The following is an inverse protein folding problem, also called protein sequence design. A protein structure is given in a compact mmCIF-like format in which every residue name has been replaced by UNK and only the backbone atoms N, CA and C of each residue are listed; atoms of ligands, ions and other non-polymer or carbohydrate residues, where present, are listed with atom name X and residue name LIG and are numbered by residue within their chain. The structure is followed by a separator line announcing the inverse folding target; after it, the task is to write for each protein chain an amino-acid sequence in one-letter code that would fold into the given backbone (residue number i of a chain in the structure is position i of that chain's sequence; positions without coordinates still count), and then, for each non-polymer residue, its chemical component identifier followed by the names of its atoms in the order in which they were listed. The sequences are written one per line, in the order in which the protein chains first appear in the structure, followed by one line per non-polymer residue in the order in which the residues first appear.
data_IF_593284712228
#
_entry.id   IF_593284712228
#
_cell.length_a   1.000
_cell.length_b   1.000
_cell.length_c   1.000
_cell.angle_alpha   90.00
_cell.angle_beta   90.00
_cell.angle_gamma   90.00
#
_symmetry.space_group_name_H-M   'P 1'
#
loop_
_entity.id
_entity.type
_entity.pdbx_description
1 polymer ?
#
# COMPACT_ATOMS: atom_id res chain seq x y z
N UNK A 1 -27.80 -16.08 -31.30
CA UNK A 1 -27.04 -16.26 -29.98
C UNK A 1 -25.83 -15.20 -30.59
N UNK A 2 -26.35 -13.71 -29.91
CA UNK A 2 -24.73 -12.72 -29.99
C UNK A 2 -23.81 -13.23 -29.45
N UNK A 3 -22.25 -13.13 -29.62
CA UNK A 3 -21.56 -13.42 -28.64
C UNK A 3 -21.25 -12.43 -27.98
N UNK A 4 -21.36 -12.72 -26.39
CA UNK A 4 -20.68 -11.68 -25.54
C UNK A 4 -19.31 -11.45 -25.79
N UNK A 5 -19.46 -10.04 -26.55
CA UNK A 5 -17.75 -9.52 -25.95
C UNK A 5 -17.23 -9.46 -24.52
N UNK A 6 -16.56 -9.93 -23.93
CA UNK A 6 -15.50 -9.77 -22.57
C UNK A 6 -15.38 -8.55 -22.40
N UNK A 7 -16.11 -7.81 -22.07
CA UNK A 7 -15.50 -6.54 -21.83
C UNK A 7 -14.10 -6.58 -21.03
N UNK A 8 -13.35 -5.88 -21.37
CA UNK A 8 -11.43 -6.33 -21.25
C UNK A 8 -12.07 -4.96 -20.11
N UNK A 9 -12.04 -4.98 -18.75
CA UNK A 9 -11.85 -3.68 -17.99
C UNK A 9 -10.23 -3.84 -17.94
N UNK A 10 -10.12 -2.15 -18.09
CA UNK A 10 -8.93 -1.63 -18.19
C UNK A 10 -8.68 -1.82 -16.47
N UNK A 11 -7.61 -2.13 -16.32
CA UNK A 11 -7.67 -2.12 -14.35
C UNK A 11 -7.33 -0.79 -13.90
N UNK A 12 -7.79 -0.70 -13.17
CA UNK A 12 -7.50 0.92 -12.39
C UNK A 12 -6.42 0.70 -11.91
N UNK A 13 -5.05 2.02 -12.30
CA UNK A 13 -4.15 2.31 -11.80
C UNK A 13 -3.93 3.62 -10.51
N UNK A 14 -4.11 3.40 -9.57
CA UNK A 14 -4.23 4.20 -8.71
C UNK A 14 -2.53 4.94 -8.85
N UNK A 15 -2.29 6.46 -8.88
CA UNK A 15 -1.28 7.11 -8.79
C UNK A 15 -0.36 7.59 -7.54
N UNK A 16 0.43 7.51 -7.60
CA UNK A 16 1.13 7.85 -6.08
C UNK A 16 0.98 9.76 -6.53
N UNK A 17 -0.20 10.12 -5.31
CA UNK A 17 -0.16 11.47 -5.03
C UNK A 17 1.33 12.00 -4.17
N UNK A 18 1.92 11.68 -3.75
CA UNK A 18 2.88 12.66 -2.68
C UNK A 18 4.09 12.13 -2.99
N UNK A 19 4.53 11.28 -4.12
CA UNK A 19 5.87 11.33 -4.59
C UNK A 19 6.86 12.34 -5.17
N UNK A 20 7.65 12.73 -4.47
CA UNK A 20 8.66 14.01 -4.49
C UNK A 20 8.35 14.64 -3.69
N UNK A 21 7.46 14.29 -2.72
CA UNK A 21 6.97 15.73 -1.86
C UNK A 21 7.46 14.69 -0.10
N UNK A 22 6.56 13.53 0.21
CA UNK A 22 6.92 13.14 1.05
C UNK A 22 7.96 11.48 1.15
N UNK A 23 8.50 11.61 0.17
CA UNK A 23 9.49 10.57 -0.74
C UNK A 23 9.77 10.84 -2.07
N UNK A 24 11.26 10.32 -2.28
CA UNK A 24 11.78 10.79 -3.53
C UNK A 24 10.79 9.90 -4.64
N UNK A 25 10.60 11.12 -5.19
CA UNK A 25 9.86 10.48 -7.05
C UNK A 25 10.62 9.84 -7.78
N UNK A 26 11.71 9.64 -7.72
CA UNK A 26 12.86 9.39 -8.83
C UNK A 26 12.97 7.52 -8.01
N UNK A 27 13.02 6.06 -9.02
CA UNK A 27 13.20 5.10 -8.44
C UNK A 27 14.68 4.64 -7.87
N UNK A 28 15.01 5.37 -8.21
CA UNK A 28 16.73 4.92 -7.81
C UNK A 28 17.15 5.95 -6.51
N UNK A 29 16.95 7.28 -6.66
CA UNK A 29 16.88 7.52 -5.30
C UNK A 29 15.93 7.44 -4.18
N UNK A 30 14.86 6.74 -4.51
CA UNK A 30 13.84 5.77 -3.47
C UNK A 30 14.43 4.81 -2.80
N UNK A 31 15.60 3.78 -3.70
CA UNK A 31 15.76 2.69 -3.52
C UNK A 31 17.26 2.68 -2.59
N UNK A 32 17.97 3.86 -2.86
CA UNK A 32 18.77 4.48 -2.08
C UNK A 32 18.15 4.60 -0.57
N UNK A 33 17.65 5.71 -0.85
CA UNK A 33 17.05 6.29 0.52
C UNK A 33 15.76 4.97 1.36
N UNK A 34 15.32 4.30 0.59
CA UNK A 34 14.58 3.45 1.85
C UNK A 34 16.34 1.85 1.90
N UNK A 35 17.23 2.05 1.42
CA UNK A 35 18.78 1.15 1.56
C UNK A 35 18.78 2.01 2.92
N UNK A 36 19.03 3.04 2.91
CA UNK A 36 19.93 3.91 3.90
C UNK A 36 18.81 3.61 5.63
N UNK A 37 17.41 3.90 5.63
CA UNK A 37 16.95 4.34 6.30
C UNK A 37 16.95 2.57 7.11
N UNK A 38 17.08 1.66 5.96
CA UNK A 38 16.72 0.00 6.71
C UNK A 38 17.94 -0.08 7.29
N UNK A 39 19.31 0.31 6.68
CA UNK A 39 20.46 -0.35 7.12
C UNK A 39 20.86 0.53 8.72
N UNK A 40 19.90 1.33 8.59
CA UNK A 40 20.12 1.41 10.64
C UNK A 40 19.69 1.02 11.54
N UNK A 41 18.63 -0.15 11.37
CA UNK A 41 17.84 -0.51 11.58
C UNK A 41 18.60 -2.05 12.37
N UNK A 42 19.08 -2.57 13.72
CA UNK A 42 19.47 -3.95 14.27
C UNK A 42 19.02 -4.77 14.47
N UNK A 43 17.21 -4.68 14.36
CA UNK A 43 16.55 -5.21 14.60
C UNK A 43 16.62 -6.79 14.09
N UNK A 44 15.95 -7.94 14.54
CA UNK A 44 15.98 -9.07 13.68
C UNK A 44 14.61 -9.19 13.30
N UNK A 45 14.37 -9.42 11.87
CA UNK A 45 13.29 -10.17 11.91
C UNK A 45 12.44 -11.26 11.99
N UNK A 46 10.91 -10.98 12.56
CA UNK A 46 10.12 -11.35 13.15
C UNK A 46 8.09 -11.66 12.35
N UNK A 47 7.53 -12.75 12.30
CA UNK A 47 6.25 -13.25 12.22
C UNK A 47 5.69 -12.02 12.93
N UNK A 48 4.80 -11.21 12.42
CA UNK A 48 4.20 -9.92 12.81
C UNK A 48 2.86 -10.31 12.38
N UNK A 49 1.48 -10.11 13.14
CA UNK A 49 -0.06 -10.30 12.35
C UNK A 49 -0.47 -9.15 12.22
N UNK A 50 0.33 -7.98 13.00
CA UNK A 50 -0.41 -6.45 13.20
C UNK A 50 0.99 -5.88 13.34
N UNK A 51 0.69 -4.78 12.27
CA UNK A 51 2.27 -3.73 12.51
C UNK A 51 1.49 -2.25 12.55
N UNK A 52 2.05 -1.62 13.12
CA UNK A 52 2.02 -0.31 13.04
C UNK A 52 3.17 0.39 12.82
N UNK A 53 3.16 1.25 11.64
CA UNK A 53 4.08 2.21 11.26
C UNK A 53 3.67 3.80 10.88
N UNK A 54 4.18 4.61 11.37
CA UNK A 54 4.04 6.26 10.60
C UNK A 54 3.71 6.37 9.36
N UNK A 55 3.33 7.17 8.98
CA UNK A 55 2.90 7.44 7.69
C UNK A 55 3.04 9.01 7.01
N UNK A 56 4.09 9.69 8.18
CA UNK A 56 4.71 10.98 7.17
C UNK A 56 5.51 10.70 6.85
N UNK A 57 6.07 12.39 6.30
CA UNK A 57 7.17 11.89 5.21
C UNK A 57 8.55 11.48 5.68
N UNK A 58 9.74 11.06 4.48
CA UNK A 58 10.68 10.22 5.31
C UNK A 58 11.72 11.40 6.10
N UNK A 59 11.62 12.24 5.79
CA UNK A 59 12.59 13.40 6.87
C UNK A 59 11.77 13.28 8.48
N UNK A 60 10.75 13.29 8.66
CA UNK A 60 10.49 13.12 10.22
C UNK A 60 10.20 11.79 10.62
N UNK A 61 9.76 11.00 9.97
CA UNK A 61 9.32 9.57 10.41
C UNK A 61 10.25 8.20 9.82
N UNK A 62 11.08 8.45 8.89
CA UNK A 62 11.37 7.13 7.64
C UNK A 62 12.17 6.74 8.51
N UNK A 63 13.00 6.68 9.56
CA UNK A 63 13.90 6.23 10.33
C UNK A 63 12.79 5.27 11.13
N UNK A 64 12.08 5.63 11.60
CA UNK A 64 10.75 5.02 13.03
C UNK A 64 9.88 3.83 11.88
N UNK A 65 9.73 4.70 10.74
CA UNK A 65 8.73 3.41 9.65
C UNK A 65 9.98 2.21 9.52
N UNK A 66 11.28 2.24 9.30
CA UNK A 66 12.23 1.82 8.71
C UNK A 66 12.63 0.57 9.66
N UNK A 67 12.29 0.94 10.98
CA UNK A 67 12.69 0.23 12.40
C UNK A 67 11.73 -0.91 12.26
N UNK A 68 10.21 -0.36 11.98
CA UNK A 68 9.15 -1.45 11.98
C UNK A 68 9.41 -2.55 10.79
N UNK A 69 9.84 -2.20 10.12
CA UNK A 69 9.44 -3.22 8.74
C UNK A 69 10.76 -4.01 8.56
N UNK A 70 12.33 -3.32 9.08
CA UNK A 70 13.22 -3.97 9.28
C UNK A 70 13.14 -5.20 9.97
N UNK A 71 12.36 -5.11 11.44
CA UNK A 71 12.16 -6.13 12.24
C UNK A 71 10.82 -6.91 12.01
N UNK A 72 10.37 -7.14 10.18
CA UNK A 72 9.38 -7.99 9.91
C UNK A 72 9.66 -8.75 9.26
N UNK A 73 9.37 -10.54 9.19
CA UNK A 73 9.42 -11.17 8.35
C UNK A 73 8.12 -10.88 7.13
N UNK A 74 8.15 -10.00 5.90
CA UNK A 74 7.46 -9.42 5.18
C UNK A 74 6.78 -10.60 4.65
N UNK A 75 5.14 -10.68 4.28
CA UNK A 75 4.49 -11.85 3.82
C UNK A 75 4.14 -10.80 2.40
N UNK A 76 3.62 -11.72 1.26
CA UNK A 76 3.04 -11.40 0.07
C UNK A 76 1.98 -10.52 -0.02
N UNK A 77 1.30 -11.14 1.26
CA UNK A 77 -0.01 -10.22 0.92
C UNK A 77 0.04 -9.64 2.40
N UNK A 78 -0.97 -8.41 2.05
CA UNK A 78 -0.98 -7.39 2.96
C UNK A 78 -2.20 -6.72 2.95
N UNK A 79 -2.80 -6.24 4.44
CA UNK A 79 -3.62 -5.05 4.59
C UNK A 79 -3.45 -4.26 4.98
N UNK A 80 -3.62 -3.04 4.44
CA UNK A 80 -3.40 -1.51 5.04
C UNK A 80 -4.05 -0.76 5.43
N UNK A 81 -4.11 -0.70 6.59
CA UNK A 81 -5.58 0.40 7.40
C UNK A 81 -5.14 1.81 7.03
N UNK A 82 -5.69 2.58 6.40
CA UNK A 82 -5.37 4.20 6.58
C UNK A 82 -6.37 5.10 6.62
N UNK A 83 -6.38 6.18 7.95
CA UNK A 83 -7.36 7.05 7.76
C UNK A 83 -7.33 8.45 6.63
N UNK A 84 -8.50 8.52 6.65
CA UNK A 84 -9.31 9.10 5.75
C UNK A 84 -8.81 10.77 6.17
N UNK A 85 -7.84 11.42 5.91
CA UNK A 85 -7.33 12.59 6.40
C UNK A 85 -8.64 13.77 5.61
N UNK A 86 -8.97 13.61 4.63
CA UNK A 86 -9.51 14.47 4.06
C UNK A 86 -11.00 14.93 4.60
N UNK A 87 -11.61 13.85 5.08
CA UNK A 87 -13.41 13.87 5.56
C UNK A 87 -14.23 13.63 4.75
N UNK A 88 -13.55 12.73 3.10
CA UNK A 88 -14.47 12.90 1.94
C UNK A 88 -14.75 11.40 1.61
N UNK A 89 -15.58 10.65 1.78
CA UNK A 89 -16.12 9.55 0.89
C UNK A 89 -17.07 8.58 2.15
N UNK A 90 -16.80 7.46 2.06
CA UNK A 90 -17.46 6.75 3.40
C UNK A 90 -16.87 6.72 4.12
N UNK A 91 -17.10 6.37 5.13
CA UNK A 91 -16.57 5.58 6.66
C UNK A 91 -15.49 4.68 6.31
N UNK A 92 -15.38 3.55 5.80
CA UNK A 92 -14.72 2.48 5.27
C UNK A 92 -14.63 2.67 3.42
N UNK A 93 -13.71 2.36 3.12
CA UNK A 93 -13.26 2.28 1.82
C UNK A 93 -12.08 1.24 1.39
N UNK A 94 -12.37 0.38 0.93
CA UNK A 94 -11.16 -0.69 -0.12
C UNK A 94 -11.43 0.04 -1.76
N UNK A 95 -10.33 -0.15 -2.21
CA UNK A 95 -10.08 -0.35 -3.86
C UNK A 95 -10.04 -1.93 -4.23
N UNK A 96 -10.91 -2.58 -4.62
CA UNK A 96 -11.46 -3.69 -4.77
C UNK A 96 -10.54 -4.74 -6.22
N UNK A 97 -9.90 -3.81 -6.80
CA UNK A 97 -9.32 -4.18 -8.04
C UNK A 97 -8.66 -3.83 -8.57
N UNK A 98 -7.69 -3.79 -9.62
CA UNK A 98 -6.30 -2.86 -10.20
C UNK A 98 -5.03 -2.72 -9.42
N UNK A 99 -4.78 -2.16 -9.38
CA UNK A 99 -3.15 -1.93 -8.57
C UNK A 99 -2.73 -0.38 -8.04
N UNK A 100 -1.73 -0.37 -7.35
CA UNK A 100 -1.28 0.93 -6.99
C UNK A 100 0.06 1.21 -7.37
N UNK A 101 0.31 2.40 -8.30
CA UNK A 101 1.76 2.69 -8.78
C UNK A 101 2.31 3.23 -7.59
N UNK A 102 3.72 2.92 -7.62
CA UNK A 102 4.60 3.47 -6.96
C UNK A 102 5.56 3.50 -8.05
N UNK A 103 7.29 4.77 -7.40
CA UNK A 103 7.65 4.92 -8.44
C UNK A 103 8.78 3.34 -8.33
N UNK A 104 8.72 2.37 -7.49
CA UNK A 104 9.29 1.07 -7.78
C UNK A 104 8.78 0.08 -8.54
N UNK A 105 7.60 0.39 -9.16
CA UNK A 105 6.39 -0.60 -9.65
C UNK A 105 5.45 -0.44 -9.71
N UNK A 106 4.51 -1.66 -9.74
CA UNK A 106 2.83 -1.67 -9.85
C UNK A 106 2.58 -2.51 -8.80
N UNK A 107 2.10 -2.39 -7.80
CA UNK A 107 1.28 -2.97 -6.91
C UNK A 107 0.09 -3.32 -6.81
N UNK A 108 -0.31 -4.76 -7.20
CA UNK A 108 -1.56 -5.03 -7.39
C UNK A 108 -2.51 -5.34 -6.46
N UNK A 109 -3.84 -4.99 -6.37
CA UNK A 109 -4.98 -5.42 -5.31
C UNK A 109 -5.25 -7.33 -5.17
N UNK A 110 -4.66 -7.76 -4.14
CA UNK A 110 -5.72 -8.49 -3.96
C UNK A 110 -6.95 -8.85 -4.13
N UNK A 111 -7.43 -9.03 -5.44
CA UNK A 111 -8.75 -8.84 -5.66
C UNK A 111 -9.95 -9.75 -4.92
N UNK A 112 -9.45 -11.12 -4.94
CA UNK A 112 -10.40 -12.26 -4.39
C UNK A 112 -10.48 -11.95 -2.45
N UNK A 113 -9.29 -11.27 -2.15
CA UNK A 113 -9.55 -10.69 -0.89
C UNK A 113 -10.14 -10.02 -0.83
N UNK A 114 -10.45 -8.76 -1.59
CA UNK A 114 -10.82 -7.28 -1.14
C UNK A 114 -12.43 -7.63 -1.76
N UNK A 115 -12.54 -8.85 -2.85
CA UNK A 115 -14.66 -8.96 -3.10
C UNK A 115 -14.63 -9.83 -1.45
N UNK A 116 -14.16 -10.63 -1.02
CA UNK A 116 -14.14 -11.13 0.27
C UNK A 116 -14.33 -10.44 1.46
N UNK A 117 -13.73 -9.24 1.84
CA UNK A 117 -13.81 -8.44 2.88
C UNK A 117 -15.00 -7.74 2.15
N UNK A 118 -15.28 -7.43 1.37
CA UNK A 118 -16.85 -6.63 0.70
C UNK A 118 -18.28 -7.51 1.21
N UNK A 119 -18.26 -8.84 0.90
CA UNK A 119 -18.83 -9.07 0.83
C UNK A 119 -19.38 -9.84 2.70
N UNK A 120 -18.40 -9.80 3.13
CA UNK A 120 -18.36 -9.94 5.04
C UNK A 120 -18.85 -8.72 5.84
N UNK A 121 -18.34 -7.36 5.07
CA UNK A 121 -18.07 -6.31 5.61
C UNK A 121 -18.99 -5.43 5.27
N UNK A 122 -20.45 -5.38 5.70
CA UNK A 122 -21.32 -4.43 5.05
C UNK A 122 -21.53 -3.17 5.19
N UNK A 123 -19.95 -2.18 5.86
CA UNK A 123 -20.03 -1.42 5.85
C UNK A 123 -18.74 -0.90 5.04
N UNK A 124 -18.14 -1.53 4.42
CA UNK A 124 -17.04 -1.20 3.58
C UNK A 124 -17.70 -0.85 2.32
N UNK A 125 -16.97 0.19 1.54
CA UNK A 125 -17.30 0.54 -0.08
C UNK A 125 -16.50 0.15 -0.71
N UNK A 126 -16.56 -0.14 -1.92
CA UNK A 126 -15.65 -0.17 -3.03
C UNK A 126 -15.06 1.00 -4.11
#
# INVERSE_FOLDING_TARGET
MSPQHAVVSVPRVRRPTVAGYFYPREPAQLRQAVSQLMGLSRQQPRDARVVIAPHSSFPFSGDVAAAVFAALHIPERWIILGTNHTGVGPAWSVMATGAYQTPLGEVPVETALAEELLARCPALDA
#
